data_IF_619153565780
#
_entry.id   IF_619153565780
#
_cell.length_a   1.000
_cell.length_b   1.000
_cell.length_c   1.000
_cell.angle_alpha   90.00
_cell.angle_beta   90.00
_cell.angle_gamma   90.00
#
_symmetry.space_group_name_H-M   'P 1'
#
loop_
_entity.id
_entity.type
_entity.pdbx_description
1 polymer ?
#
# COMPACT_ATOMS: atom_id res chain seq x y z
N UNK A 1 14.25 1.69 29.54
CA UNK A 1 14.08 2.72 28.20
C UNK A 1 12.99 1.98 27.44
N UNK A 2 12.04 2.80 27.07
CA UNK A 2 11.32 2.24 26.08
C UNK A 2 11.76 1.61 25.02
N UNK A 3 11.24 0.55 24.34
CA UNK A 3 11.68 -0.04 23.35
C UNK A 3 11.09 0.73 22.06
N UNK A 4 11.72 0.97 21.05
CA UNK A 4 11.46 1.84 19.87
C UNK A 4 10.42 0.74 19.29
N UNK A 5 9.06 0.77 18.79
CA UNK A 5 7.45 0.38 18.43
C UNK A 5 8.30 0.41 16.83
N UNK A 6 8.48 -1.35 16.80
CA UNK A 6 7.94 -1.44 14.99
C UNK A 6 6.60 -0.66 14.39
N UNK A 7 6.90 0.02 12.81
CA UNK A 7 5.59 0.50 11.89
C UNK A 7 5.65 -0.14 10.99
N UNK A 8 4.42 -0.72 11.05
CA UNK A 8 3.85 -1.19 9.66
C UNK A 8 2.60 -0.13 8.46
N UNK A 9 3.52 0.71 8.04
CA UNK A 9 2.77 1.34 6.96
C UNK A 9 2.27 1.03 5.27
N UNK A 10 0.39 0.44 6.13
CA UNK A 10 -0.29 -0.20 5.06
C UNK A 10 -0.93 0.89 4.09
N UNK A 11 -0.39 0.80 2.76
CA UNK A 11 -1.21 1.56 1.97
C UNK A 11 -2.19 0.61 1.31
N UNK A 12 -3.44 1.02 0.89
CA UNK A 12 -4.33 0.17 -0.04
C UNK A 12 -4.62 1.04 -1.37
N UNK A 13 -3.97 1.01 -2.48
CA UNK A 13 -4.21 1.73 -3.59
C UNK A 13 -5.48 1.69 -4.44
N UNK A 14 -6.09 2.71 -4.44
CA UNK A 14 -7.56 3.04 -4.77
C UNK A 14 -8.68 2.79 -3.70
N UNK A 15 -8.25 2.49 -2.55
CA UNK A 15 -9.11 2.32 -1.55
C UNK A 15 -10.36 3.56 -1.18
N UNK A 16 -11.61 3.14 -1.37
CA UNK A 16 -12.30 4.61 -0.89
C UNK A 16 -12.78 4.03 0.59
N UNK A 17 -13.30 4.93 1.08
CA UNK A 17 -13.94 5.21 2.32
C UNK A 17 -15.42 4.93 2.60
N UNK A 18 -15.84 5.42 1.37
CA UNK A 18 -17.72 4.80 1.13
C UNK A 18 -17.89 3.21 1.26
N UNK A 19 -16.27 2.63 1.17
CA UNK A 19 -16.70 1.18 0.65
C UNK A 19 -16.35 0.37 1.63
N UNK A 20 -15.62 1.09 2.93
CA UNK A 20 -15.56 0.11 4.31
C UNK A 20 -16.19 1.03 5.27
N UNK A 21 -17.28 2.08 5.30
CA UNK A 21 -17.77 2.89 6.27
C UNK A 21 -18.91 3.63 5.38
N UNK A 22 -19.50 3.49 6.46
CA UNK A 22 -21.24 3.97 6.19
C UNK A 22 -22.20 3.31 5.83
N UNK A 23 -23.82 4.27 4.90
CA UNK A 23 -24.15 3.43 4.33
C UNK A 23 -24.44 2.65 2.84
N UNK A 24 -23.27 3.25 2.79
CA UNK A 24 -23.11 2.80 1.06
C UNK A 24 -21.85 1.59 1.13
N UNK A 25 -21.24 0.80 2.88
CA UNK A 25 -20.54 -0.37 2.48
C UNK A 25 -21.53 -1.13 2.35
N UNK A 26 -21.40 -2.00 0.85
CA UNK A 26 -21.95 -2.86 0.55
C UNK A 26 -21.02 -3.78 0.42
N UNK A 27 -19.15 -4.00 0.95
CA UNK A 27 -18.17 -4.96 1.33
C UNK A 27 -18.33 -5.73 2.68
N UNK A 28 -17.47 -6.71 2.70
CA UNK A 28 -17.31 -7.55 3.50
C UNK A 28 -15.73 -7.24 4.49
N UNK A 29 -15.75 -6.39 5.29
CA UNK A 29 -14.02 -6.00 5.75
C UNK A 29 -13.74 -6.13 7.22
N UNK A 30 -14.40 -7.65 7.54
CA UNK A 30 -13.61 -7.86 8.80
C UNK A 30 -12.42 -7.35 9.33
N UNK A 31 -11.45 -7.23 8.67
CA UNK A 31 -10.11 -6.87 9.58
C UNK A 31 -10.11 -5.29 9.24
N UNK A 32 -10.72 -4.25 8.50
CA UNK A 32 -10.76 -3.22 8.68
C UNK A 32 -11.69 -2.41 9.75
N UNK A 33 -12.92 -3.43 9.70
CA UNK A 33 -13.53 -3.41 11.01
C UNK A 33 -12.63 -3.57 12.09
N UNK A 34 -11.98 -4.48 12.34
CA UNK A 34 -11.09 -4.48 13.45
C UNK A 34 -10.35 -3.16 14.09
N UNK A 35 -9.74 -2.88 12.87
CA UNK A 35 -8.97 -1.98 12.79
C UNK A 35 -9.27 -0.42 13.25
N UNK A 36 -10.66 -0.23 12.66
CA UNK A 36 -11.07 1.06 12.94
C UNK A 36 -11.93 1.03 14.65
N UNK A 37 -12.36 -0.55 15.16
CA UNK A 37 -12.39 -0.50 16.23
C UNK A 37 -11.46 -0.37 17.37
N UNK A 38 -10.19 -0.89 17.02
CA UNK A 38 -9.29 -1.04 17.84
C UNK A 38 -8.52 0.10 17.77
N UNK A 39 -8.49 1.29 17.21
CA UNK A 39 -7.94 2.44 16.45
C UNK A 39 -8.45 3.47 16.44
N UNK A 40 -7.74 4.12 15.46
CA UNK A 40 -8.36 5.57 15.50
C UNK A 40 -8.19 5.98 13.94
N UNK A 41 -9.97 6.69 13.58
CA UNK A 41 -9.87 6.39 12.28
C UNK A 41 -10.08 8.30 12.18
N UNK A 42 -9.39 8.90 11.16
CA UNK A 42 -9.76 10.22 10.69
C UNK A 42 -11.07 10.21 9.61
N UNK A 43 -12.01 10.68 9.77
CA UNK A 43 -12.54 10.64 8.66
C UNK A 43 -12.38 11.83 7.59
N UNK A 44 -11.37 12.83 8.04
CA UNK A 44 -11.29 14.08 7.22
C UNK A 44 -10.06 13.87 6.69
N UNK A 45 -9.73 12.64 6.37
CA UNK A 45 -8.33 12.63 5.48
C UNK A 45 -8.28 12.15 4.24
N UNK A 46 -7.58 13.70 3.74
CA UNK A 46 -7.53 13.64 2.18
C UNK A 46 -6.75 13.76 1.59
N UNK A 47 -6.60 12.84 0.33
CA UNK A 47 -5.25 12.93 -0.23
C UNK A 47 -4.66 14.05 -0.98
N UNK A 48 -3.44 14.42 -0.58
CA UNK A 48 -2.99 15.32 -1.38
C UNK A 48 -3.16 15.36 -3.25
N UNK A 49 -2.94 14.71 -3.98
CA UNK A 49 -3.12 14.49 -5.17
C UNK A 49 -4.39 13.17 -5.52
N UNK A 50 -4.92 13.38 -6.55
CA UNK A 50 -5.72 11.63 -6.99
C UNK A 50 -5.21 10.68 -7.78
N UNK A 51 -3.83 11.07 -7.81
CA UNK A 51 -3.29 9.51 -8.79
C UNK A 51 -1.49 9.16 -7.87
N UNK A 52 -1.51 7.81 -7.98
CA UNK A 52 -0.56 6.78 -7.16
C UNK A 52 0.64 7.76 -7.11
N UNK A 53 1.16 8.03 -8.06
CA UNK A 53 2.86 8.46 -8.07
C UNK A 53 2.93 10.00 -7.46
N UNK A 54 1.94 11.04 -7.84
CA UNK A 54 1.66 11.97 -7.07
C UNK A 54 1.38 11.55 -5.26
N UNK A 55 0.56 11.19 -5.17
CA UNK A 55 0.07 10.92 -3.77
C UNK A 55 1.49 10.31 -2.99
N UNK A 56 2.01 9.76 -3.59
CA UNK A 56 3.19 8.62 -2.76
C UNK A 56 4.22 9.78 -2.73
N UNK A 57 4.31 10.60 -3.79
CA UNK A 57 4.96 11.02 -3.42
C UNK A 57 5.60 11.98 -2.18
N UNK A 58 4.31 12.77 -2.72
CA UNK A 58 3.73 13.62 -0.79
C UNK A 58 4.10 12.75 -0.24
N UNK A 59 3.08 11.28 0.15
CA UNK A 59 3.61 11.23 1.12
C UNK A 59 4.33 10.42 2.05
N UNK A 60 5.65 10.33 0.99
CA UNK A 60 6.83 10.60 1.46
C UNK A 60 7.68 11.25 2.12
N UNK A 61 7.74 12.62 1.31
CA UNK A 61 8.39 14.08 1.95
C UNK A 61 7.52 14.73 2.62
N UNK A 62 6.46 14.66 2.86
CA UNK A 62 5.30 15.39 3.61
C UNK A 62 5.24 17.10 2.85
N UNK A 63 5.46 16.95 0.99
CA UNK A 63 5.60 18.18 0.30
C UNK A 63 4.03 17.94 -0.82
N UNK A 64 3.60 19.13 -1.22
CA UNK A 64 2.85 18.85 -2.44
C UNK A 64 3.72 17.93 -3.63
N UNK A 65 3.09 17.50 -4.75
CA UNK A 65 4.05 16.54 -5.59
C UNK A 65 4.79 17.21 -6.66
N UNK A 66 4.34 18.80 -6.65
CA UNK A 66 5.15 19.90 -7.74
C UNK A 66 6.54 20.53 -6.92
N UNK A 67 6.61 19.73 -5.81
CA UNK A 67 8.33 20.58 -4.72
C UNK A 67 8.42 19.01 -4.85
N UNK A 68 7.40 18.20 -4.09
CA UNK A 68 8.32 16.42 -3.94
C UNK A 68 8.92 15.56 -5.14
N UNK A 69 8.51 16.30 -6.13
CA UNK A 69 9.19 15.10 -7.66
C UNK A 69 10.12 16.08 -8.57
N UNK A 70 11.05 15.42 -8.76
CA UNK A 70 12.12 15.91 -10.13
C UNK A 70 11.77 15.22 -11.59
N UNK A 71 12.02 16.06 -12.40
CA UNK A 71 12.20 15.54 -13.57
C UNK A 71 13.37 14.80 -13.99
N UNK A 72 13.92 13.46 -13.89
CA UNK A 72 14.88 12.94 -14.49
C UNK A 72 14.85 11.60 -15.13
N UNK A 73 15.37 11.43 -16.56
CA UNK A 73 15.57 11.13 -17.84
C UNK A 73 13.97 10.70 -18.21
N UNK A 74 13.04 11.81 -18.14
CA UNK A 74 12.05 11.95 -18.67
C UNK A 74 10.75 11.24 -17.55
N UNK A 75 10.91 10.59 -16.16
CA UNK A 75 10.58 10.43 -15.72
C UNK A 75 10.32 11.32 -14.31
N UNK A 76 9.59 11.75 -14.00
CA UNK A 76 9.06 12.02 -12.43
C UNK A 76 9.28 10.93 -11.73
N UNK A 77 10.50 11.97 -10.38
CA UNK A 77 10.84 10.78 -9.15
C UNK A 77 11.00 11.71 -8.01
N UNK A 78 11.08 10.88 -7.05
CA UNK A 78 10.98 11.62 -5.43
C UNK A 78 12.60 12.49 -5.03
N UNK A 79 12.09 13.45 -5.35
CA UNK A 79 13.58 14.47 -5.71
C UNK A 79 14.15 14.02 -3.83
N UNK A 80 14.95 13.14 -3.53
CA UNK A 80 15.63 12.79 -2.99
C UNK A 80 16.30 13.98 -1.74
N UNK A 81 16.58 15.03 -2.45
CA UNK A 81 17.43 16.19 -1.70
C UNK A 81 16.16 16.69 -0.82
N UNK A 82 15.17 16.45 -1.00
CA UNK A 82 13.99 16.65 0.14
C UNK A 82 14.07 15.66 1.21
N UNK A 83 13.75 16.30 2.50
CA UNK A 83 13.29 14.86 3.55
C UNK A 83 12.80 14.30 3.11
N UNK A 84 12.45 12.99 3.69
CA UNK A 84 11.25 12.16 3.42
C UNK A 84 11.25 11.44 4.93
N UNK A 85 10.29 10.67 5.25
CA UNK A 85 10.18 9.85 6.56
C UNK A 85 10.88 8.43 6.25
N UNK A 86 11.02 8.29 5.53
CA UNK A 86 11.92 6.93 5.28
C UNK A 86 13.41 7.14 5.68
N UNK A 87 13.91 7.68 5.20
CA UNK A 87 15.39 8.36 5.61
C UNK A 87 15.69 9.32 7.28
N UNK A 88 14.72 9.57 7.65
CA UNK A 88 14.20 10.01 8.97
C UNK A 88 13.93 8.66 10.04
N UNK A 89 13.11 7.96 9.33
CA UNK A 89 13.15 6.92 10.28
C UNK A 89 14.64 5.89 10.23
N UNK A 90 14.97 5.77 9.40
CA UNK A 90 16.72 5.44 9.14
C UNK A 90 17.89 6.60 10.32
N UNK A 91 17.83 7.67 10.01
CA UNK A 91 18.70 8.20 10.93
C UNK A 91 18.22 7.83 12.62
N UNK A 92 16.96 7.62 12.68
CA UNK A 92 16.32 7.20 14.16
C UNK A 92 16.75 6.38 14.67
N UNK A 93 17.39 4.94 13.53
CA UNK A 93 17.89 3.40 13.87
C UNK A 93 16.72 3.32 13.81
N UNK A 94 16.07 2.79 12.64
CA UNK A 94 15.18 1.84 12.39
C UNK A 94 16.07 1.15 11.26
N UNK A 95 15.22 0.02 10.63
CA UNK A 95 15.68 -1.23 9.41
C UNK A 95 14.64 -0.35 9.04
N UNK A 96 15.07 0.11 7.27
CA UNK A 96 13.77 0.89 6.66
C UNK A 96 13.19 -0.22 5.27
N UNK A 97 12.14 -0.90 5.35
CA UNK A 97 11.65 -1.83 4.65
C UNK A 97 10.67 -1.29 3.45
N UNK A 98 10.90 -1.65 2.25
CA UNK A 98 9.08 -1.11 1.07
C UNK A 98 9.14 -2.24 0.09
N UNK A 99 7.63 -2.64 -0.02
CA UNK A 99 7.18 -3.67 -0.84
C UNK A 99 6.60 -2.87 -1.66
N UNK A 100 5.91 -2.77 -2.89
CA UNK A 100 5.43 -2.23 -4.09
C UNK A 100 5.22 -2.83 -4.64
N UNK A 101 4.25 -2.24 -5.96
CA UNK A 101 3.93 -3.15 -7.48
C UNK A 101 4.96 -2.13 -8.25
N UNK A 102 5.59 -3.42 -9.07
CA UNK A 102 7.01 -2.55 -9.92
C UNK A 102 6.43 -1.64 -10.87
N UNK A 103 4.84 -1.19 -10.99
CA UNK A 103 4.63 -0.33 -11.99
C UNK A 103 4.84 1.24 -11.23
N UNK A 104 5.60 1.21 -9.79
CA UNK A 104 6.03 2.62 -9.26
C UNK A 104 7.44 2.43 -9.14
N UNK A 105 8.30 1.09 -9.63
CA UNK A 105 9.59 1.27 -9.36
C UNK A 105 10.56 2.42 -10.28
N UNK A 106 10.15 2.95 -11.29
CA UNK A 106 10.57 4.54 -11.47
C UNK A 106 10.51 5.26 -10.20
N UNK A 107 9.77 5.27 -9.15
CA UNK A 107 9.67 6.51 -8.20
C UNK A 107 11.00 6.68 -7.54
N UNK A 108 12.13 5.07 -7.64
CA UNK A 108 13.26 5.26 -6.65
C UNK A 108 13.54 5.26 -5.30
N UNK A 109 12.04 4.29 -4.93
CA UNK A 109 11.92 3.96 -3.64
C UNK A 109 13.19 3.24 -2.77
N UNK A 110 13.89 2.61 -3.57
CA UNK A 110 15.14 1.92 -3.26
C UNK A 110 16.51 3.08 -3.05
N UNK A 111 16.30 4.23 -3.23
CA UNK A 111 17.11 5.21 -3.02
C UNK A 111 16.62 6.08 -1.34
N UNK A 112 15.27 5.69 -0.70
CA UNK A 112 15.65 6.01 0.52
C UNK A 112 15.17 5.41 1.79
N UNK A 113 14.49 3.70 1.21
CA UNK A 113 14.22 2.81 2.38
C UNK A 113 15.62 2.13 2.06
N UNK A 114 16.04 1.47 3.04
CA UNK A 114 17.27 0.46 2.94
C UNK A 114 17.33 -0.89 2.01
N UNK A 115 15.94 -1.67 2.58
CA UNK A 115 15.66 -2.38 1.51
C UNK A 115 14.47 -2.24 0.68
N UNK A 116 14.16 -2.41 -0.60
CA UNK A 116 12.94 -1.76 -1.16
C UNK A 116 12.50 -3.11 -2.34
N UNK A 117 11.52 -3.73 -2.44
CA UNK A 117 11.50 -4.70 -3.18
C UNK A 117 10.10 -4.53 -3.99
N UNK A 118 10.40 -4.41 -5.24
CA UNK A 118 9.18 -4.57 -6.24
C UNK A 118 8.34 -6.09 -6.54
N UNK A 119 7.04 -6.06 -6.52
CA UNK A 119 6.65 -7.05 -6.60
C UNK A 119 5.63 -7.21 -8.26
N UNK A 120 5.63 -8.19 -8.69
CA UNK A 120 5.15 -8.27 -10.49
C UNK A 120 3.75 -8.08 -10.48
N UNK A 121 2.96 -7.41 -11.70
CA UNK A 121 1.97 -6.93 -11.95
C UNK A 121 1.05 -8.02 -11.86
N UNK A 122 1.22 -8.99 -11.90
CA UNK A 122 0.20 -10.39 -11.46
C UNK A 122 0.62 -11.30 -10.73
N UNK A 123 0.98 -10.54 -9.93
CA UNK A 123 1.03 -11.04 -8.26
C UNK A 123 0.17 -10.19 -7.20
N UNK A 124 -0.77 -11.16 -6.18
CA UNK A 124 -2.04 -10.19 -5.95
C UNK A 124 -2.19 -11.13 -4.90
N UNK A 125 -2.34 -10.77 -3.39
CA UNK A 125 -3.18 -11.28 -2.09
C UNK A 125 -3.84 -12.55 -2.24
N UNK A 126 -4.56 -13.33 -2.99
CA UNK A 126 -5.22 -14.30 -3.07
C UNK A 126 -4.06 -15.33 -4.14
N UNK A 127 -3.03 -15.17 -4.44
CA UNK A 127 -2.27 -16.08 -5.20
C UNK A 127 -0.91 -16.26 -4.58
N UNK A 128 0.39 -15.43 -4.27
CA UNK A 128 1.74 -15.15 -4.08
C UNK A 128 1.72 -14.44 -3.47
N UNK A 129 1.35 -12.98 -3.41
CA UNK A 129 1.47 -11.82 -2.78
C UNK A 129 2.05 -12.14 -1.42
N UNK A 130 0.68 -12.66 -0.60
CA UNK A 130 0.66 -13.20 1.05
C UNK A 130 1.66 -13.51 1.06
N UNK A 131 1.96 -14.79 0.73
CA UNK A 131 3.39 -15.61 1.07
C UNK A 131 4.48 -15.07 0.75
N UNK A 132 4.59 -14.32 -0.05
CA UNK A 132 5.72 -12.77 0.01
C UNK A 132 6.03 -12.42 1.20
N UNK A 133 4.61 -11.78 1.67
CA UNK A 133 5.01 -10.84 2.86
C UNK A 133 4.73 -11.39 3.71
N UNK A 134 4.73 -12.52 4.37
CA UNK A 134 4.63 -13.38 5.08
C UNK A 134 5.76 -13.83 5.94
N UNK A 135 6.24 -14.33 4.56
CA UNK A 135 8.23 -15.01 4.50
C UNK A 135 8.67 -13.47 4.92
N UNK A 136 8.58 -12.41 4.69
CA UNK A 136 9.54 -11.51 5.52
C UNK A 136 9.23 -11.01 7.14
N UNK A 137 8.46 -11.84 7.27
CA UNK A 137 7.68 -11.66 9.03
C UNK A 137 8.12 -12.69 9.71
N UNK A 138 8.11 -14.22 9.01
CA UNK A 138 8.57 -15.21 9.72
C UNK A 138 9.81 -15.62 9.69
N UNK A 139 10.38 -15.25 9.10
CA UNK A 139 11.94 -15.48 8.73
C UNK A 139 13.33 -14.40 8.87
N UNK A 140 12.23 -13.35 9.86
CA UNK A 140 13.20 -12.53 10.61
C UNK A 140 14.36 -11.53 9.86
N UNK A 141 13.87 -11.17 8.68
CA UNK A 141 14.16 -10.70 7.36
C UNK A 141 13.75 -9.37 7.94
N UNK A 142 13.47 -8.41 8.75
CA UNK A 142 12.95 -7.14 9.11
C UNK A 142 13.58 -7.08 10.56
N UNK A 143 15.01 -6.51 10.88
CA UNK A 143 15.45 -6.71 12.30
C UNK A 143 14.76 -5.26 12.87
N UNK A 144 14.38 -5.69 14.39
CA UNK A 144 13.67 -4.94 14.70
C UNK A 144 14.75 -3.63 15.36
N UNK A 145 14.76 -2.11 15.70
CA UNK A 145 12.98 -1.97 15.24
C UNK A 145 13.28 -1.40 13.99
N UNK A 146 11.90 -1.89 12.84
CA UNK A 146 11.73 -1.94 11.42
C UNK A 146 10.71 -0.53 11.34
N UNK A 147 10.47 -0.11 10.25
CA UNK A 147 9.35 0.20 9.19
C UNK A 147 9.51 -0.33 8.18
N UNK A 148 8.10 -0.40 7.95
CA UNK A 148 8.31 -1.70 6.60
C UNK A 148 6.53 -0.62 5.89
N UNK A 149 7.22 -0.64 5.06
CA UNK A 149 6.04 0.19 4.03
C UNK A 149 5.45 -0.65 3.03
N UNK A 150 4.23 -1.36 3.12
CA UNK A 150 3.16 -2.22 2.08
C UNK A 150 2.38 -1.40 1.36
N UNK A 151 2.69 -1.60 0.05
CA UNK A 151 1.82 -0.83 -0.67
C UNK A 151 0.84 -1.85 -1.65
N UNK A 152 -0.24 -1.88 -1.68
CA UNK A 152 -1.38 -2.95 -2.18
C UNK A 152 -1.92 -2.67 -3.63
N UNK A 153 -2.00 -3.26 -4.52
CA UNK A 153 -2.59 -2.89 -5.66
C UNK A 153 -3.69 -3.66 -6.47
N UNK A 154 -4.10 -4.49 -5.47
CA UNK A 154 -4.98 -5.17 -5.50
C UNK A 154 -6.17 -4.81 -6.16
N UNK A 155 -6.85 -3.16 -5.84
CA UNK A 155 -8.27 -2.88 -6.38
C UNK A 155 -8.24 -2.34 -7.62
N UNK A 156 -6.67 -2.43 -8.11
CA UNK A 156 -6.79 -1.97 -9.78
C UNK A 156 -7.62 -2.90 -10.33
N UNK A 157 -8.07 -2.88 -11.06
CA UNK A 157 -9.01 -3.56 -12.44
C UNK A 157 -8.22 -2.99 -13.47
N UNK A 158 -7.12 -3.26 -14.05
CA UNK A 158 -6.87 -3.31 -15.28
C UNK A 158 -7.35 -4.16 -16.29
N UNK A 159 -7.49 -4.46 -17.21
CA UNK A 159 -8.19 -4.89 -18.31
C UNK A 159 -7.50 -6.05 -18.51
N UNK A 160 -6.35 -6.12 -18.66
CA UNK A 160 -4.78 -6.83 -18.77
C UNK A 160 -4.65 -8.13 -17.94
N UNK A 161 -4.93 -7.43 -16.43
CA UNK A 161 -4.66 -8.21 -15.24
C UNK A 161 -6.03 -9.14 -14.96
N UNK A 162 -6.84 -8.39 -15.14
CA UNK A 162 -8.54 -8.86 -15.09
C UNK A 162 -8.80 -10.23 -14.64
N UNK A 163 -8.86 -11.08 -16.06
CA UNK A 163 -8.85 -12.19 -16.38
C UNK A 163 -8.20 -13.19 -15.50
N UNK A 164 -6.47 -13.10 -14.76
CA UNK A 164 -5.89 -13.25 -13.83
C UNK A 164 -6.17 -13.30 -12.43
N UNK A 165 -6.67 -11.97 -12.18
CA UNK A 165 -7.85 -11.90 -10.86
C UNK A 165 -8.55 -12.82 -10.58
N UNK A 166 -9.40 -12.85 -11.46
CA UNK A 166 -10.92 -13.61 -11.51
C UNK A 166 -10.07 -14.64 -11.14
N UNK A 167 -9.27 -15.60 -12.08
CA UNK A 167 -9.31 -16.83 -12.24
C UNK A 167 -8.77 -17.42 -10.74
N UNK A 168 -7.90 -16.58 -9.97
CA UNK A 168 -7.16 -17.14 -8.44
C UNK A 168 -8.20 -16.31 -7.29
N UNK A 169 -9.27 -15.77 -7.70
CA UNK A 169 -10.10 -15.00 -6.80
C UNK A 169 -10.55 -16.22 -5.61
N UNK A 170 -10.57 -15.90 -4.43
CA UNK A 170 -11.15 -16.58 -3.56
C UNK A 170 -12.40 -16.73 -3.91
N UNK A 171 -13.42 -18.11 -3.48
CA UNK A 171 -14.96 -18.18 -3.44
C UNK A 171 -15.86 -16.73 -3.19
N UNK A 172 -15.55 -16.10 -2.46
CA UNK A 172 -15.90 -14.38 -1.94
C UNK A 172 -16.14 -14.09 -2.80
N UNK A 173 -15.03 -13.60 -3.49
CA UNK A 173 -15.23 -12.95 -5.02
C UNK A 173 -16.86 -13.29 -5.58
N UNK A 174 -17.05 -14.56 -5.82
CA UNK A 174 -18.23 -14.68 -6.89
C UNK A 174 -19.45 -14.84 -6.31
N UNK A 175 -19.36 -14.55 -4.86
CA UNK A 175 -20.68 -14.93 -4.09
C UNK A 175 -21.75 -13.82 -5.12
N UNK A 176 -22.75 -13.95 -5.23
CA UNK A 176 -23.81 -13.81 -5.79
C UNK A 176 -24.95 -12.78 -5.24
N UNK A 177 -24.55 -13.75 -3.66
CA UNK A 177 -25.28 -13.14 -2.37
C UNK A 177 -25.14 -11.43 -2.47
N UNK A 178 -24.06 -11.14 -2.77
CA UNK A 178 -23.61 -9.28 -2.59
C UNK A 178 -23.84 -9.26 -4.16
N UNK A 179 -25.06 -8.42 -4.05
CA UNK A 179 -25.68 -7.44 -5.55
C UNK A 179 -24.63 -6.29 -5.71
N UNK A 180 -23.54 -6.38 -5.23
CA UNK A 180 -22.04 -5.24 -5.35
C UNK A 180 -21.74 -5.45 -6.70
N UNK A 181 -21.04 -4.43 -7.02
CA UNK A 181 -20.16 -4.11 -7.93
C UNK A 181 -18.60 -4.86 -7.71
N UNK A 182 -17.72 -4.69 -8.77
CA UNK A 182 -16.66 -5.90 -9.11
C UNK A 182 -15.57 -5.40 -7.75
N UNK A 183 -15.32 -3.97 -8.01
CA UNK A 183 -14.92 -3.53 -6.68
C UNK A 183 -14.98 -3.23 -5.54
N UNK A 184 -16.49 -3.11 -5.38
CA UNK A 184 -16.60 -4.27 -4.01
C UNK A 184 -16.30 -5.47 -3.39
N UNK A 185 -16.65 -6.20 -4.64
CA UNK A 185 -15.69 -7.90 -4.30
C UNK A 185 -14.52 -8.39 -4.04
N UNK A 186 -13.93 -7.32 -4.54
CA UNK A 186 -12.35 -7.39 -4.27
C UNK A 186 -11.69 -6.40 -2.90
N UNK A 187 -12.59 -5.33 -2.81
CA UNK A 187 -12.61 -4.83 -1.42
C UNK A 187 -12.87 -5.18 -0.31
N UNK A 188 -13.68 -7.21 0.40
CA UNK A 188 -14.21 -7.72 0.78
C UNK A 188 -13.27 -9.30 0.86
N UNK A 189 -12.27 -9.02 -0.68
CA UNK A 189 -11.46 -10.03 -0.44
C UNK A 189 -9.94 -9.88 0.03
N UNK A 190 -9.68 -8.56 0.49
CA UNK A 190 -8.60 -8.47 0.71
C UNK A 190 -8.75 -7.78 2.52
#
# INVERSE_FOLDING_TARGET
MVSKPNVLFLLLDGLRADKFLGEKKFSITPNLDSLLEKGTYFSQAVASASGTIPAVSSIMTSLYSHKALVKDNNLYRINTKNQNFPLEFKKNGYNTHATYQDVISFLNLNKIFDDANGYDNYSFLWKDLTDEILNKFDNNMMQEPWLYYLHIYDLHILSFIHAEKKKHAPDEFFDKKMNVNEYERIVSAI
#
